data_IF_744062602431
#
_entry.id   IF_744062602431
#
_cell.length_a   1.000
_cell.length_b   1.000
_cell.length_c   1.000
_cell.angle_alpha   90.00
_cell.angle_beta   90.00
_cell.angle_gamma   90.00
#
_symmetry.space_group_name_H-M   'P 1'
#
loop_
_entity.id
_entity.type
_entity.pdbx_description
1 polymer ?
#
# COMPACT_ATOMS: atom_id res chain seq x y z
N UNK A 1 -9.26 -14.97 68.94
CA UNK A 1 -8.88 -16.16 70.09
C UNK A 1 -8.48 -17.00 69.19
N UNK A 2 -6.99 -16.91 69.63
CA UNK A 2 -5.66 -17.15 70.70
C UNK A 2 -5.94 -18.57 71.57
N UNK A 3 -5.38 -19.46 70.33
CA UNK A 3 -3.93 -20.62 71.49
C UNK A 3 -3.37 -21.05 70.47
N UNK A 4 -2.01 -21.71 70.18
CA UNK A 4 -1.35 -21.67 70.67
C UNK A 4 -0.18 -22.71 71.72
N UNK A 5 0.86 -22.97 71.44
CA UNK A 5 1.24 -24.21 72.73
C UNK A 5 0.49 -25.54 72.14
N UNK A 6 1.22 -26.78 72.46
CA UNK A 6 2.72 -27.15 72.27
C UNK A 6 2.80 -29.03 72.32
N UNK A 7 3.59 -29.73 71.88
CA UNK A 7 5.17 -29.75 72.12
C UNK A 7 6.01 -30.66 71.31
N UNK A 8 6.83 -30.47 70.52
CA UNK A 8 7.97 -31.22 70.71
C UNK A 8 8.44 -32.31 71.06
N UNK A 9 9.20 -33.51 69.94
CA UNK A 9 9.85 -34.54 70.22
C UNK A 9 11.09 -34.36 69.64
N UNK A 10 12.14 -34.32 70.18
CA UNK A 10 13.70 -34.92 69.74
C UNK A 10 14.49 -35.47 70.74
N UNK A 11 15.17 -36.47 70.06
CA UNK A 11 16.54 -36.35 69.25
C UNK A 11 17.13 -37.45 68.77
N UNK A 12 17.86 -38.09 67.77
CA UNK A 12 19.24 -38.94 67.99
C UNK A 12 19.95 -38.18 67.09
N UNK A 13 21.31 -37.98 66.97
CA UNK A 13 22.64 -37.62 66.07
C UNK A 13 23.15 -38.76 65.84
N UNK A 14 23.44 -39.52 65.21
CA UNK A 14 24.92 -40.50 64.99
C UNK A 14 26.08 -40.06 63.57
N UNK A 15 27.04 -39.74 63.58
CA UNK A 15 27.93 -39.34 63.26
C UNK A 15 28.67 -40.39 61.79
N UNK A 16 28.71 -39.51 60.92
CA UNK A 16 29.67 -40.44 59.34
C UNK A 16 30.40 -39.72 59.02
N UNK A 17 32.54 -39.94 58.82
CA UNK A 17 32.80 -39.14 57.73
C UNK A 17 32.91 -39.44 57.06
N UNK A 18 32.65 -38.45 55.59
CA UNK A 18 33.33 -39.11 53.98
C UNK A 18 33.32 -37.34 53.38
N UNK A 19 34.33 -36.98 53.11
CA UNK A 19 34.90 -36.20 52.71
C UNK A 19 34.43 -35.25 51.20
N UNK A 20 33.71 -34.55 51.19
CA UNK A 20 33.84 -33.66 49.95
C UNK A 20 33.37 -32.24 49.77
N UNK A 21 34.23 -31.09 50.00
CA UNK A 21 34.58 -29.69 50.06
C UNK A 21 33.52 -29.40 48.81
N UNK A 22 32.41 -29.27 48.92
CA UNK A 22 31.19 -28.19 47.80
C UNK A 22 31.30 -26.82 48.14
N UNK A 23 32.15 -26.06 47.57
CA UNK A 23 32.10 -24.82 48.13
C UNK A 23 31.18 -24.35 47.21
N UNK A 24 30.27 -23.72 47.93
CA UNK A 24 28.70 -22.96 47.51
C UNK A 24 29.26 -21.70 46.76
N UNK A 25 28.68 -21.69 45.12
CA UNK A 25 29.65 -20.40 45.03
C UNK A 25 28.93 -19.02 45.51
N UNK A 26 29.76 -17.99 46.03
CA UNK A 26 29.47 -16.92 46.41
C UNK A 26 28.52 -16.22 45.66
N UNK A 27 27.88 -15.58 46.10
CA UNK A 27 26.92 -14.47 45.83
C UNK A 27 26.94 -13.51 44.62
N UNK A 28 28.19 -13.00 44.85
CA UNK A 28 29.35 -11.94 43.70
C UNK A 28 29.41 -13.36 42.41
N UNK A 29 29.31 -14.38 42.80
CA UNK A 29 29.86 -15.46 41.32
C UNK A 29 28.56 -16.12 40.37
N UNK A 30 27.22 -15.64 41.64
CA UNK A 30 25.72 -16.29 41.12
C UNK A 30 25.00 -14.68 40.15
N UNK A 31 25.59 -13.19 40.84
CA UNK A 31 24.77 -12.29 39.86
C UNK A 31 25.94 -11.97 38.47
N UNK A 32 26.83 -12.52 38.58
CA UNK A 32 28.23 -12.42 37.41
C UNK A 32 27.62 -13.34 36.53
N UNK A 33 27.28 -14.26 36.58
CA UNK A 33 26.77 -15.60 35.49
C UNK A 33 25.22 -14.99 35.07
N UNK A 34 24.61 -14.72 35.89
CA UNK A 34 22.99 -13.86 35.32
C UNK A 34 23.45 -13.08 34.77
N UNK A 35 24.61 -11.66 34.92
CA UNK A 35 25.10 -10.82 34.24
C UNK A 35 25.30 -11.00 32.45
N UNK A 36 26.24 -12.17 32.58
CA UNK A 36 26.31 -12.94 31.34
C UNK A 36 25.44 -13.16 30.50
N UNK A 37 24.33 -13.84 31.03
CA UNK A 37 23.13 -14.52 30.66
C UNK A 37 22.43 -13.12 30.07
N UNK A 38 21.87 -11.81 30.99
CA UNK A 38 21.67 -11.14 30.19
C UNK A 38 21.89 -10.13 28.90
N UNK A 39 23.79 -10.34 29.13
CA UNK A 39 24.27 -9.56 28.08
C UNK A 39 24.16 -10.13 26.94
N UNK A 40 24.32 -11.54 27.07
CA UNK A 40 24.11 -12.39 25.61
C UNK A 40 22.71 -12.46 25.14
N UNK A 41 21.20 -12.07 25.86
CA UNK A 41 20.60 -11.97 25.65
C UNK A 41 19.86 -10.28 24.91
N UNK A 42 20.63 -9.85 25.38
CA UNK A 42 20.67 -8.36 24.72
C UNK A 42 21.45 -8.07 23.54
N UNK A 43 22.47 -9.16 23.54
CA UNK A 43 23.22 -8.92 22.43
C UNK A 43 22.45 -9.88 20.99
N UNK A 44 22.03 -10.89 21.62
CA UNK A 44 20.94 -11.37 20.50
C UNK A 44 19.83 -10.88 20.00
N UNK A 45 18.84 -10.18 21.04
CA UNK A 45 18.07 -9.05 20.52
C UNK A 45 18.61 -8.18 20.17
N UNK A 46 19.80 -7.40 19.97
CA UNK A 46 19.90 -6.38 19.07
C UNK A 46 20.69 -7.07 17.56
N UNK A 47 21.30 -8.13 17.71
CA UNK A 47 21.18 -8.93 16.00
C UNK A 47 20.27 -9.09 15.86
N UNK A 48 19.42 -9.84 16.24
CA UNK A 48 17.94 -10.20 15.81
C UNK A 48 17.04 -8.60 15.37
N UNK A 49 17.38 -7.37 15.60
CA UNK A 49 16.76 -6.57 15.44
C UNK A 49 17.84 -6.02 14.24
N UNK A 50 18.63 -6.05 13.97
CA UNK A 50 20.24 -5.23 13.20
C UNK A 50 19.29 -6.06 11.77
N UNK A 51 19.31 -7.45 11.98
CA UNK A 51 19.47 -8.44 11.21
C UNK A 51 18.04 -8.56 10.19
N UNK A 52 16.92 -8.16 10.93
CA UNK A 52 15.22 -7.78 10.50
C UNK A 52 15.43 -6.27 9.97
N UNK A 53 15.53 -5.55 10.61
CA UNK A 53 16.05 -4.06 9.98
C UNK A 53 16.71 -4.02 8.80
N UNK A 54 17.84 -5.19 8.76
CA UNK A 54 19.12 -5.24 7.33
C UNK A 54 17.87 -6.40 5.95
N UNK A 55 17.21 -7.40 6.44
CA UNK A 55 16.40 -7.91 5.86
C UNK A 55 15.09 -7.10 5.35
N UNK A 56 14.53 -6.70 6.64
CA UNK A 56 13.13 -5.40 5.47
C UNK A 56 13.54 -4.43 4.94
N UNK A 57 14.86 -3.77 4.94
CA UNK A 57 15.66 -2.68 3.94
C UNK A 57 15.91 -3.22 2.96
N UNK A 58 16.35 -4.51 2.82
CA UNK A 58 17.10 -5.82 1.38
C UNK A 58 15.60 -6.15 0.80
N UNK A 59 14.76 -6.19 1.48
CA UNK A 59 13.52 -6.42 0.84
C UNK A 59 12.96 -5.47 -0.20
N UNK A 60 12.40 -4.78 1.22
CA UNK A 60 11.95 -3.22 0.69
C UNK A 60 13.00 -2.24 -0.57
N UNK A 61 14.26 -2.98 -0.72
CA UNK A 61 15.04 -1.94 -1.93
C UNK A 61 15.22 -2.66 -2.93
N UNK A 62 14.46 -3.90 -3.27
CA UNK A 62 14.49 -4.99 -4.11
C UNK A 62 13.35 -4.76 -5.32
N UNK A 63 12.04 -4.20 -4.32
CA UNK A 63 10.74 -3.80 -4.39
C UNK A 63 10.62 -2.70 -5.21
N UNK A 64 10.88 -1.64 -4.52
CA UNK A 64 10.76 -0.57 -5.26
C UNK A 64 12.03 0.36 -6.02
N UNK A 65 12.48 0.85 -6.74
CA UNK A 65 13.17 1.50 -7.34
C UNK A 65 13.74 2.75 -6.49
N UNK A 66 14.82 2.88 -5.83
CA UNK A 66 14.78 4.26 -4.70
C UNK A 66 14.46 5.66 -5.22
N UNK A 67 13.16 5.36 -4.39
CA UNK A 67 12.65 6.33 -4.27
C UNK A 67 13.54 7.62 -2.58
N UNK A 68 14.00 8.96 -3.31
CA UNK A 68 14.80 9.66 -2.07
C UNK A 68 13.47 9.87 -1.39
N UNK A 69 13.81 9.27 -0.06
CA UNK A 69 12.89 9.12 1.30
C UNK A 69 12.70 10.22 1.33
N UNK A 70 11.95 11.00 2.10
CA UNK A 70 11.49 12.38 2.35
C UNK A 70 12.08 13.77 2.01
N UNK A 71 11.46 14.27 1.77
CA UNK A 71 11.35 15.47 1.43
C UNK A 71 10.79 16.07 2.57
N UNK A 72 10.35 17.38 3.71
CA UNK A 72 9.00 17.42 4.11
C UNK A 72 8.36 18.47 2.78
N UNK A 73 6.92 18.33 2.73
CA UNK A 73 6.42 19.34 1.75
C UNK A 73 6.60 20.43 2.52
N UNK A 74 7.07 21.76 2.59
CA UNK A 74 6.98 22.85 2.78
C UNK A 74 6.77 23.61 1.67
N UNK A 75 5.47 23.39 0.97
CA UNK A 75 4.86 24.50 -0.22
C UNK A 75 5.67 25.58 -0.27
N UNK A 76 6.14 26.22 -0.37
CA UNK A 76 6.53 27.81 -0.92
C UNK A 76 6.24 28.42 -1.93
N UNK A 77 5.58 28.99 -2.02
CA UNK A 77 4.53 29.78 -3.41
C UNK A 77 5.62 30.39 -4.41
N UNK A 78 5.80 30.11 -5.22
CA UNK A 78 6.77 30.16 -6.20
C UNK A 78 5.94 30.49 -7.83
N UNK A 79 5.40 31.52 -7.95
CA UNK A 79 4.13 31.87 -9.27
C UNK A 79 5.29 32.39 -10.06
N UNK A 80 5.75 31.30 -10.90
CA UNK A 80 6.66 31.22 -12.50
C UNK A 80 5.62 31.15 -13.54
N UNK A 81 6.17 32.78 -14.55
CA UNK A 81 5.29 32.49 -15.26
C UNK A 81 4.65 31.66 -16.08
N UNK A 82 4.06 31.38 -16.55
CA UNK A 82 3.29 30.28 -17.49
C UNK A 82 3.48 30.79 -19.02
N UNK A 83 4.43 30.96 -19.85
CA UNK A 83 4.36 30.67 -20.62
C UNK A 83 4.08 29.55 -21.62
N UNK A 84 2.72 29.67 -22.34
CA UNK A 84 2.29 28.04 -22.73
C UNK A 84 2.98 28.20 -23.98
N UNK A 85 3.56 26.46 -24.03
CA UNK A 85 4.31 26.21 -25.07
C UNK A 85 3.21 25.68 -26.37
N UNK A 86 3.55 26.17 -27.21
CA UNK A 86 2.29 25.47 -28.28
C UNK A 86 2.88 24.77 -29.30
N UNK A 87 3.58 23.41 -27.93
CA UNK A 87 3.62 21.81 -28.69
C UNK A 87 3.26 21.23 -28.52
N UNK A 88 1.72 20.98 -28.20
CA UNK A 88 0.91 20.22 -27.61
C UNK A 88 0.16 19.67 -29.73
N UNK A 89 0.23 20.52 -30.53
CA UNK A 89 0.03 19.88 -32.21
C UNK A 89 1.18 19.14 -32.64
N UNK A 90 2.66 19.43 -32.16
CA UNK A 90 3.13 18.42 -32.98
C UNK A 90 3.80 17.24 -31.96
N UNK A 91 3.38 17.60 -30.80
CA UNK A 91 3.79 16.20 -30.16
C UNK A 91 2.65 14.77 -30.24
N UNK A 92 1.58 15.79 -30.71
CA UNK A 92 -0.10 14.52 -31.27
C UNK A 92 0.49 14.31 -32.54
N UNK A 93 1.30 15.01 -33.60
CA UNK A 93 1.72 14.45 -34.49
C UNK A 93 3.04 13.47 -34.54
N UNK A 94 3.45 13.38 -33.47
CA UNK A 94 4.47 12.44 -33.10
C UNK A 94 3.59 10.94 -32.48
N UNK A 95 2.92 11.09 -31.93
CA UNK A 95 2.30 9.93 -31.57
C UNK A 95 1.26 9.40 -32.24
N UNK A 96 1.03 10.26 -33.66
CA UNK A 96 0.33 9.24 -34.49
C UNK A 96 0.61 7.67 -34.85
N UNK A 97 1.69 7.13 -34.18
CA UNK A 97 2.13 6.00 -34.69
C UNK A 97 1.77 4.80 -33.78
N UNK A 98 0.47 5.76 -32.44
CA UNK A 98 -0.15 5.00 -31.52
C UNK A 98 -1.30 5.18 -32.21
N UNK A 99 -2.51 3.43 -32.37
CA UNK A 99 -3.44 3.18 -32.73
C UNK A 99 -4.09 3.11 -31.73
N UNK A 100 -5.23 3.77 -31.73
CA UNK A 100 -6.69 3.54 -31.27
C UNK A 100 -7.25 2.32 -31.34
N UNK A 101 -7.47 1.22 -30.81
CA UNK A 101 -8.06 0.50 -30.73
C UNK A 101 -9.23 -0.14 -29.93
N UNK A 102 -10.39 -0.65 -30.29
CA UNK A 102 -11.90 -0.58 -29.54
C UNK A 102 -11.43 -2.51 -28.10
N UNK A 103 -11.25 -1.94 -26.97
CA UNK A 103 -11.60 -3.28 -26.06
C UNK A 103 -12.23 -2.86 -25.02
N UNK A 104 -13.18 -3.98 -24.99
CA UNK A 104 -13.81 -4.38 -23.89
C UNK A 104 -13.24 -4.91 -22.02
N UNK A 105 -13.88 -4.05 -21.18
CA UNK A 105 -13.48 -4.46 -20.01
C UNK A 105 -13.71 -5.54 -19.41
N UNK A 106 -12.52 -6.30 -19.01
CA UNK A 106 -12.71 -7.81 -18.71
C UNK A 106 -11.99 -8.03 -17.78
N UNK A 107 -12.39 -8.69 -16.33
CA UNK A 107 -11.43 -8.38 -15.24
C UNK A 107 -10.84 -9.54 -15.84
N UNK A 108 -9.61 -9.15 -15.42
CA UNK A 108 -7.96 -9.56 -15.36
C UNK A 108 -7.49 -10.04 -14.28
N UNK A 109 -7.47 -11.10 -13.63
CA UNK A 109 -7.39 -11.81 -12.36
C UNK A 109 -5.85 -11.49 -12.24
N UNK A 110 -5.04 -11.76 -13.01
CA UNK A 110 -3.65 -11.67 -12.53
C UNK A 110 -3.19 -10.23 -12.50
N UNK A 111 -4.18 -9.00 -12.24
CA UNK A 111 -4.24 -7.86 -11.41
C UNK A 111 -5.22 -7.82 -10.35
N UNK A 112 -5.78 -8.29 -10.62
CA UNK A 112 -7.04 -8.33 -9.71
C UNK A 112 -6.80 -9.17 -7.94
N UNK A 113 -6.10 -10.18 -8.30
CA UNK A 113 -5.43 -10.76 -6.90
C UNK A 113 -4.65 -10.44 -5.91
N UNK A 114 -4.84 -10.69 -4.52
CA UNK A 114 -3.48 -10.23 -3.68
C UNK A 114 -2.57 -10.31 -4.05
N UNK A 115 -1.35 -9.98 -3.77
CA UNK A 115 0.24 -10.06 -4.47
C UNK A 115 0.41 -11.67 -4.33
N UNK A 116 1.19 -11.67 -5.54
CA UNK A 116 1.57 -12.75 -6.21
C UNK A 116 2.29 -12.87 -6.87
N UNK A 117 3.73 -13.74 -6.89
CA UNK A 117 4.64 -13.65 -8.13
C UNK A 117 4.62 -12.97 -9.39
N UNK A 118 3.52 -13.87 -9.90
CA UNK A 118 3.28 -13.57 -11.68
C UNK A 118 2.54 -12.24 -11.74
N UNK A 119 1.60 -12.06 -10.57
CA UNK A 119 0.34 -11.18 -10.55
C UNK A 119 1.38 -9.57 -10.81
N UNK A 120 2.63 -9.76 -9.29
CA UNK A 120 3.59 -8.23 -9.50
C UNK A 120 4.38 -8.98 -10.43
N UNK A 121 4.93 -9.44 -11.00
CA UNK A 121 5.72 -9.36 -12.74
C UNK A 121 4.60 -8.79 -13.48
N UNK A 122 3.45 -8.76 -13.59
CA UNK A 122 2.54 -8.24 -14.19
C UNK A 122 1.97 -6.55 -14.43
N UNK A 123 2.22 -6.60 -12.99
CA UNK A 123 1.85 -4.91 -12.40
C UNK A 123 3.75 -3.97 -12.91
N UNK A 124 4.50 -5.38 -12.59
CA UNK A 124 5.85 -4.23 -13.08
C UNK A 124 6.50 -4.24 -14.16
N UNK A 125 5.57 -5.26 -15.39
CA UNK A 125 5.74 -4.88 -16.53
C UNK A 125 4.74 -3.78 -17.49
N UNK A 126 3.91 -3.32 -16.78
CA UNK A 126 3.02 -2.15 -16.93
C UNK A 126 3.70 -0.50 -17.40
N UNK A 127 4.81 -0.49 -16.62
CA UNK A 127 6.38 0.19 -16.80
C UNK A 127 7.31 0.09 -17.85
N UNK A 128 7.34 0.76 -18.49
CA UNK A 128 8.57 0.72 -19.40
C UNK A 128 9.95 0.84 -18.87
N UNK A 129 10.96 -0.20 -19.70
CA UNK A 129 12.45 -0.37 -18.75
C UNK A 129 12.97 1.44 -17.64
N UNK A 130 12.80 2.02 -18.10
CA UNK A 130 13.11 3.27 -17.66
C UNK A 130 11.99 4.19 -16.73
N UNK A 131 11.07 3.21 -16.42
CA UNK A 131 9.57 3.91 -15.40
C UNK A 131 8.63 4.57 -16.49
N UNK A 132 9.20 4.72 -17.71
CA UNK A 132 8.43 5.67 -18.46
C UNK A 132 9.07 7.29 -18.97
N UNK A 133 10.57 7.34 -17.97
CA UNK A 133 11.23 8.74 -18.06
C UNK A 133 11.91 8.55 -19.54
N UNK A 134 11.98 9.55 -20.18
CA UNK A 134 12.13 9.33 -21.59
C UNK A 134 12.99 11.10 -22.01
N UNK A 135 13.90 11.40 -23.07
CA UNK A 135 13.93 12.42 -23.50
C UNK A 135 14.11 12.57 -24.66
N UNK A 136 13.56 13.33 -25.62
CA UNK A 136 13.59 13.81 -27.20
C UNK A 136 14.06 14.93 -27.32
N UNK A 137 14.97 15.34 -28.39
CA UNK A 137 15.39 16.47 -28.69
C UNK A 137 14.49 17.66 -29.31
N UNK A 138 13.37 16.92 -30.09
CA UNK A 138 12.30 17.19 -30.51
C UNK A 138 10.81 18.13 -29.80
N UNK A 139 10.62 16.96 -29.25
CA UNK A 139 9.18 16.98 -28.25
C UNK A 139 9.45 17.03 -26.66
N UNK A 140 10.54 16.74 -25.87
CA UNK A 140 11.35 16.54 -24.80
C UNK A 140 12.82 16.83 -24.87
N UNK A 141 13.43 18.02 -24.65
CA UNK A 141 14.75 18.36 -24.57
C UNK A 141 15.31 18.48 -23.52
N UNK A 142 14.24 17.88 -22.25
CA UNK A 142 15.03 17.56 -20.62
C UNK A 142 13.97 15.89 -20.57
N UNK A 143 15.25 15.57 -19.70
CA UNK A 143 14.20 14.42 -18.94
C UNK A 143 12.53 14.92 -18.25
N UNK A 144 12.03 14.13 -19.30
CA UNK A 144 10.41 13.68 -18.76
C UNK A 144 9.81 12.79 -18.58
N UNK A 145 8.40 12.42 -18.36
CA UNK A 145 7.58 11.39 -18.24
C UNK A 145 6.47 11.94 -18.53
N UNK A 146 5.85 10.60 -19.37
CA UNK A 146 4.31 10.78 -19.93
C UNK A 146 3.77 10.53 -18.67
N UNK A 147 2.71 11.20 -18.42
CA UNK A 147 1.81 11.45 -17.45
C UNK A 147 0.88 9.77 -16.31
N UNK A 148 0.78 9.75 -17.88
CA UNK A 148 -0.42 7.49 -17.23
C UNK A 148 1.20 7.03 -16.60
N UNK A 149 2.35 7.05 -16.98
CA UNK A 149 3.55 6.27 -16.33
C UNK A 149 3.75 6.71 -14.98
N UNK A 150 3.50 8.17 -14.68
CA UNK A 150 3.55 8.27 -13.03
C UNK A 150 2.06 8.09 -12.29
N UNK A 151 0.92 7.74 -13.36
CA UNK A 151 -0.38 7.35 -12.56
C UNK A 151 0.07 6.04 -12.17
N UNK A 152 0.37 5.19 -13.11
CA UNK A 152 0.76 3.55 -12.80
C UNK A 152 1.48 3.30 -11.81
N UNK A 153 2.59 4.42 -11.73
CA UNK A 153 3.64 4.25 -10.50
C UNK A 153 2.68 4.57 -9.27
N UNK A 154 2.11 5.62 -9.27
CA UNK A 154 1.13 5.80 -7.98
C UNK A 154 0.24 5.06 -7.52
N UNK A 155 -0.46 4.82 -8.25
CA UNK A 155 -2.06 3.23 -8.42
C UNK A 155 -0.53 2.20 -7.99
N UNK A 156 0.13 1.69 -8.33
CA UNK A 156 0.81 0.63 -7.91
C UNK A 156 1.64 1.10 -6.10
N UNK A 157 2.18 2.10 -5.98
CA UNK A 157 2.55 2.62 -4.75
C UNK A 157 0.87 1.86 -3.43
N UNK A 158 0.31 2.58 -4.14
CA UNK A 158 -1.09 2.41 -3.38
C UNK A 158 -1.91 1.20 -2.72
N UNK A 159 -1.41 0.35 -4.38
CA UNK A 159 -2.08 -0.79 -4.08
C UNK A 159 -0.91 -2.07 -3.05
N UNK A 160 0.26 -1.57 -3.28
CA UNK A 160 1.67 -1.87 -2.45
C UNK A 160 1.42 -0.89 -0.78
N UNK A 161 1.08 -0.46 -0.48
CA UNK A 161 0.76 0.20 0.73
C UNK A 161 -0.87 -0.21 1.44
N UNK A 162 -1.43 -0.36 0.37
CA UNK A 162 -2.73 -0.98 1.22
C UNK A 162 -2.48 -2.43 1.53
N UNK A 163 -1.85 -3.54 0.99
CA UNK A 163 -1.64 -4.62 1.08
C UNK A 163 -0.62 -4.94 2.42
N UNK A 164 0.61 -4.27 2.85
CA UNK A 164 1.39 -4.10 3.62
C UNK A 164 0.67 -3.68 4.63
N UNK A 165 -0.60 -2.37 5.23
CA UNK A 165 -1.11 -2.16 5.83
C UNK A 165 -2.50 -3.48 6.64
N UNK A 166 -2.44 -4.14 5.38
CA UNK A 166 -3.78 -5.51 5.70
C UNK A 166 -2.87 -6.91 4.87
N UNK A 167 -2.32 -7.38 5.48
CA UNK A 167 -1.30 -8.61 5.45
C UNK A 167 -2.45 -10.33 6.01
N UNK A 168 -3.66 -9.79 6.26
CA UNK A 168 -4.44 -10.60 6.63
C UNK A 168 -5.43 -11.20 5.36
N UNK A 169 -4.89 -10.11 4.36
CA UNK A 169 -6.05 -10.17 2.79
C UNK A 169 -4.61 -11.33 1.93
N UNK A 170 -3.48 -11.10 2.36
CA UNK A 170 -2.38 -11.52 1.62
C UNK A 170 -2.17 -13.19 1.59
N UNK A 171 -3.23 -13.69 3.17
CA UNK A 171 -2.84 -15.25 3.67
C UNK A 171 -3.19 -16.32 2.19
N UNK A 172 -1.78 -16.86 2.41
CA UNK A 172 -1.67 -17.95 0.88
C UNK A 172 -2.57 -19.50 1.58
N UNK A 173 -3.43 -20.05 1.27
CA UNK A 173 -3.89 -21.14 0.71
C UNK A 173 -5.44 -21.40 0.98
N UNK A 174 -6.12 -20.30 1.90
CA UNK A 174 -7.56 -20.18 1.93
C UNK A 174 -8.12 -20.81 0.18
N UNK A 175 -8.17 -22.03 -0.21
CA UNK A 175 -8.99 -22.32 -1.45
C UNK A 175 -10.90 -22.70 -1.04
N UNK A 176 -11.03 -22.24 0.05
CA UNK A 176 -11.82 -23.08 1.07
C UNK A 176 -13.15 -21.64 1.25
N UNK A 177 -13.72 -20.72 0.62
CA UNK A 177 -14.60 -21.18 0.06
C UNK A 177 -15.20 -19.82 -1.28
N UNK A 178 -15.86 -20.50 -2.08
CA UNK A 178 -16.17 -19.50 -3.43
C UNK A 178 -16.52 -18.71 -2.80
N UNK A 179 -16.43 -16.82 -3.47
CA UNK A 179 -16.93 -15.72 -3.19
C UNK A 179 -18.46 -16.52 -2.98
N UNK A 180 -19.26 -16.02 -2.41
CA UNK A 180 -20.93 -15.90 -3.19
C UNK A 180 -20.85 -15.03 -3.71
N UNK A 181 -21.33 -14.58 -4.66
CA UNK A 181 -21.49 -12.99 -5.38
C UNK A 181 -22.80 -12.14 -4.35
N UNK A 182 -22.16 -12.01 -3.51
CA UNK A 182 -23.06 -10.81 -2.53
C UNK A 182 -22.20 -9.62 -3.54
N UNK A 183 -22.81 -8.94 -4.28
CA UNK A 183 -22.73 -7.56 -4.70
C UNK A 183 -23.62 -6.63 -3.96
N UNK A 184 -22.72 -7.16 -2.11
CA UNK A 184 -23.80 -5.48 -1.60
C UNK A 184 -22.68 -4.52 -1.93
N UNK A 185 -23.15 -3.39 -2.79
CA UNK A 185 -22.86 -1.70 -2.82
C UNK A 185 -23.43 -1.14 -1.39
N UNK A 186 -23.13 -1.43 -0.33
CA UNK A 186 -22.90 -1.38 1.17
C UNK A 186 -22.37 -1.00 1.98
N UNK A 187 -21.50 0.13 1.82
CA UNK A 187 -20.90 0.41 3.21
C UNK A 187 -21.23 0.21 4.42
N UNK A 188 -21.01 -1.09 4.67
CA UNK A 188 -21.11 -1.43 6.20
C UNK A 188 -19.85 -1.88 6.93
N UNK A 189 -19.46 -0.73 7.92
CA UNK A 189 -18.74 -0.96 8.61
C UNK A 189 -17.98 -1.92 9.77
N UNK A 190 -18.95 -2.85 9.94
CA UNK A 190 -18.91 -4.18 10.44
C UNK A 190 -18.21 -5.09 10.00
N UNK A 191 -18.60 -4.87 8.47
CA UNK A 191 -17.78 -6.38 7.73
C UNK A 191 -16.30 -5.75 7.32
N UNK A 192 -15.68 -6.68 7.19
CA UNK A 192 -14.13 -7.03 6.56
C UNK A 192 -14.69 -6.18 5.35
N UNK A 193 -13.30 -5.61 4.93
CA UNK A 193 -13.15 -5.27 3.13
C UNK A 193 -13.12 -6.01 2.24
N UNK A 194 -14.05 -6.64 1.21
CA UNK A 194 -13.93 -7.56 0.57
C UNK A 194 -13.11 -7.44 -0.39
N UNK A 195 -11.98 -8.26 -0.64
CA UNK A 195 -10.45 -8.56 -1.09
C UNK A 195 -10.73 -8.30 -2.37
N UNK A 196 -12.40 -9.23 -3.12
CA UNK A 196 -12.30 -9.35 -4.65
C UNK A 196 -12.72 -7.85 -4.62
N UNK A 197 -13.53 -7.07 -4.19
CA UNK A 197 -14.21 -5.79 -3.99
C UNK A 197 -12.92 -4.91 -4.46
N UNK A 198 -12.07 -4.49 -3.32
CA UNK A 198 -11.05 -4.21 -3.81
C UNK A 198 -9.62 -4.46 -4.89
N UNK A 199 -9.61 -5.59 -4.98
CA UNK A 199 -8.92 -6.31 -6.30
C UNK A 199 -9.75 -5.76 -7.71
N UNK A 200 -10.84 -6.39 -7.69
CA UNK A 200 -11.50 -5.49 -8.83
C UNK A 200 -11.49 -4.30 -8.84
N UNK A 201 -11.30 -3.16 -8.32
CA UNK A 201 -10.97 -1.76 -8.19
C UNK A 201 -9.67 -1.38 -9.06
N UNK A 202 -8.65 -1.89 -8.18
CA UNK A 202 -7.18 -1.59 -8.90
C UNK A 202 -6.96 -2.07 -10.20
N UNK A 203 -7.71 -3.38 -11.02
CA UNK A 203 -8.01 -4.07 -11.90
C UNK A 203 -9.06 -3.01 -12.84
N UNK A 204 -10.02 -2.13 -12.37
CA UNK A 204 -10.48 -1.03 -13.28
C UNK A 204 -9.71 -0.14 -13.30
N UNK A 205 -9.38 0.39 -12.64
CA UNK A 205 -8.59 1.27 -12.35
C UNK A 205 -7.21 1.90 -13.41
N UNK A 206 -6.68 0.73 -13.08
CA UNK A 206 -5.18 -0.28 -14.26
C UNK A 206 -5.86 -0.06 -15.74
N UNK A 207 -6.98 -0.61 -16.17
CA UNK A 207 -7.51 -0.59 -17.46
C UNK A 207 -8.12 0.51 -17.86
N UNK A 208 -8.23 1.63 -17.10
CA UNK A 208 -8.78 3.15 -17.43
C UNK A 208 -7.37 3.78 -17.52
N UNK A 209 -6.95 3.82 -16.90
CA UNK A 209 -5.04 4.02 -17.22
C UNK A 209 -4.62 3.86 -18.57
N UNK A 210 -4.83 2.48 -18.45
CA UNK A 210 -4.30 2.10 -20.05
C UNK A 210 -4.71 1.99 -21.24
N UNK A 211 -6.34 2.06 -21.13
CA UNK A 211 -7.13 2.87 -22.19
C UNK A 211 -7.05 3.78 -22.19
N UNK A 212 -7.91 4.76 -21.67
CA UNK A 212 -7.25 6.53 -21.96
C UNK A 212 -6.46 6.96 -21.19
N UNK A 213 -4.65 6.87 -21.99
CA UNK A 213 -3.30 6.93 -21.23
C UNK A 213 -3.44 8.87 -21.32
N UNK A 214 -3.52 9.26 -20.26
CA UNK A 214 -2.64 10.60 -20.11
C UNK A 214 -1.13 11.36 -20.99
N UNK A 215 -1.12 11.54 -21.61
CA UNK A 215 0.14 11.36 -22.98
C UNK A 215 0.55 13.31 -22.10
N UNK A 216 -0.17 13.49 -21.33
CA UNK A 216 1.07 14.68 -20.61
C UNK A 216 2.13 14.67 -20.61
N UNK A 217 3.38 15.73 -21.17
CA UNK A 217 4.76 16.01 -20.87
C UNK A 217 5.15 16.38 -19.70
N UNK A 218 5.03 15.15 -18.49
CA UNK A 218 5.48 16.02 -17.46
C UNK A 218 7.02 16.24 -17.47
N UNK A 219 7.57 16.97 -17.37
CA UNK A 219 9.13 17.41 -17.35
C UNK A 219 9.83 17.42 -15.52
N UNK A 220 10.72 16.50 -15.44
CA UNK A 220 11.46 15.90 -14.36
C UNK A 220 11.94 17.21 -13.65
N UNK A 221 11.47 17.36 -12.64
CA UNK A 221 12.53 18.57 -11.39
C UNK A 221 14.34 17.87 -11.42
N UNK A 222 15.03 19.02 -12.05
CA UNK A 222 16.31 18.97 -11.69
C UNK A 222 17.26 18.31 -10.70
N UNK A 223 16.31 18.45 -9.42
CA UNK A 223 17.09 18.07 -7.99
C UNK A 223 16.88 16.73 -7.54
N UNK A 224 15.42 16.32 -7.73
CA UNK A 224 15.05 15.23 -7.39
C UNK A 224 15.05 14.14 -8.35
N UNK A 225 15.44 14.37 -9.56
CA UNK A 225 14.89 13.76 -11.26
C UNK A 225 13.84 12.89 -11.37
N UNK A 226 12.65 13.24 -10.76
CA UNK A 226 11.26 13.23 -10.52
C UNK A 226 10.04 14.17 -11.06
N UNK A 227 9.11 13.21 -11.69
CA UNK A 227 8.19 14.18 -12.01
C UNK A 227 6.56 14.16 -10.67
N UNK A 228 6.07 15.21 -10.58
CA UNK A 228 5.51 15.61 -9.67
C UNK A 228 3.56 15.50 -10.15
N UNK A 229 3.69 15.57 -11.20
CA UNK A 229 1.93 15.12 -11.50
C UNK A 229 1.63 16.74 -11.47
N UNK A 230 1.87 17.94 -11.00
CA UNK A 230 1.49 19.12 -10.87
C UNK A 230 2.46 20.44 -11.29
N UNK A 231 1.72 21.06 -12.36
CA UNK A 231 2.16 22.34 -12.41
C UNK A 231 2.39 22.72 -14.22
N UNK A 232 2.05 21.33 -14.61
CA UNK A 232 1.74 21.20 -16.37
C UNK A 232 0.10 20.93 -16.29
N UNK A 233 -0.04 21.57 -17.76
CA UNK A 233 -1.06 21.46 -18.44
C UNK A 233 -1.64 20.24 -18.86
N UNK A 234 -2.75 19.66 -18.16
CA UNK A 234 -3.25 18.01 -18.99
C UNK A 234 -4.48 18.47 -19.72
N UNK A 235 -4.98 17.71 -20.48
CA UNK A 235 -6.55 18.03 -21.34
C UNK A 235 -7.03 17.25 -20.67
N UNK A 236 -8.12 17.60 -19.97
CA UNK A 236 -9.66 16.98 -19.31
C UNK A 236 -10.29 17.14 -19.68
N UNK A 237 -11.18 16.78 -19.43
CA UNK A 237 -12.83 16.71 -19.41
C UNK A 237 -13.04 18.00 -18.95
N UNK A 238 -14.13 19.01 -19.67
CA UNK A 238 -15.03 19.95 -18.81
C UNK A 238 -15.60 18.88 -17.83
N UNK A 239 -15.08 19.34 -16.19
CA UNK A 239 -16.10 18.55 -15.22
C UNK A 239 -17.32 19.03 -15.15
N UNK A 240 -17.63 20.13 -14.78
CA UNK A 240 -18.84 20.86 -14.92
C UNK A 240 -19.80 20.64 -15.48
N UNK A 241 -19.37 20.50 -16.71
CA UNK A 241 -20.57 20.34 -17.92
C UNK A 241 -20.51 18.58 -17.97
N UNK A 242 -19.80 17.93 -17.57
CA UNK A 242 -20.03 16.48 -16.97
C UNK A 242 -20.90 16.12 -16.35
N UNK A 243 -21.22 16.80 -14.67
CA UNK A 243 -21.79 16.91 -13.82
C UNK A 243 -22.94 17.58 -14.43
N UNK A 244 -23.31 18.45 -15.30
CA UNK A 244 -24.31 19.25 -15.31
C UNK A 244 -24.94 18.40 -16.40
N UNK A 245 -24.41 17.26 -17.45
CA UNK A 245 -25.78 16.67 -17.91
C UNK A 245 -25.21 15.42 -17.40
N UNK A 246 -24.83 14.89 -16.00
CA UNK A 246 -25.28 13.76 -15.08
C UNK A 246 -26.55 14.30 -14.78
N UNK A 247 -26.59 15.52 -14.32
CA UNK A 247 -27.95 15.70 -13.36
C UNK A 247 -29.06 15.89 -14.05
N UNK A 248 -28.65 16.13 -15.37
CA UNK A 248 -29.91 16.01 -16.40
C UNK A 248 -30.63 14.64 -16.82
N UNK A 249 -29.74 13.37 -16.54
CA UNK A 249 -29.71 12.05 -16.86
C UNK A 249 -29.83 11.28 -15.78
N UNK A 250 -29.63 11.77 -14.86
CA UNK A 250 -29.88 10.73 -13.15
C UNK A 250 -31.52 10.57 -12.91
N UNK A 251 -31.94 9.16 -12.92
CA UNK A 251 -32.82 9.01 -12.33
C UNK A 251 -33.32 10.01 -11.48
N UNK A 252 -34.53 10.23 -11.69
CA UNK A 252 -35.87 10.78 -11.17
C UNK A 252 -35.89 9.85 -9.68
N UNK A 253 -36.13 9.99 -8.62
CA UNK A 253 -36.44 8.50 -7.24
C UNK A 253 -37.66 8.22 -7.86
N UNK A 254 -38.57 7.02 -8.10
CA UNK A 254 -39.78 6.98 -8.00
C UNK A 254 -40.18 6.48 -6.61
N UNK A 255 -40.42 8.13 -6.13
CA UNK A 255 -41.23 8.42 -5.13
C UNK A 255 -42.76 7.67 -5.35
N UNK A 256 -42.98 6.38 -4.71
CA UNK A 256 -44.45 5.86 -4.92
C UNK A 256 -45.38 7.35 -4.25
N UNK A 257 -46.31 7.58 -5.16
CA UNK A 257 -47.19 8.30 -5.27
C UNK A 257 -48.17 8.01 -4.05
N UNK A 258 -48.11 8.60 -2.75
CA UNK A 258 -49.55 8.29 -1.75
C UNK A 258 -50.61 8.27 -1.96
N UNK A 259 -51.18 6.84 -2.12
CA UNK A 259 -52.35 6.83 -2.74
C UNK A 259 -53.20 8.02 -1.41
N UNK A 260 -54.05 8.18 -2.80
CA UNK A 260 -55.02 9.14 -1.73
C UNK A 260 -55.95 8.40 -0.66
N UNK A 261 -56.03 9.09 0.34
CA UNK A 261 -56.92 8.64 1.47
C UNK A 261 -58.29 8.05 1.21
N UNK A 262 -59.64 7.11 0.69
CA UNK A 262 -60.34 7.11 0.73
C UNK A 262 -61.16 7.24 1.51
N UNK A 263 -61.85 9.01 1.38
CA UNK A 263 -62.65 9.50 2.81
C UNK A 263 -63.65 8.57 2.59
N UNK A 264 -63.95 7.73 3.57
CA UNK A 264 -65.03 6.74 3.91
C UNK A 264 -66.18 7.70 4.57
N UNK A 265 -67.01 8.29 4.29
CA UNK A 265 -68.04 9.42 4.34
C UNK A 265 -69.23 8.38 4.44
N UNK A 266 -69.77 7.34 5.35
CA UNK A 266 -71.10 6.93 5.27
C UNK A 266 -71.40 6.42 6.57
#
# INVERSE_FOLDING_TARGET
MSSWLQSHGYDKIEDGEGGSKTTKPSWLKRGWQSGKIHVIYVTLLVLVAVVSSYVSRSFSKQYYFDEPVRSELRCKDSLISLKAHTSTNRFLTAMSTVKLEPRTFVLNETFAKPPYKEGEEAWASLLPRQGGFFTNPRIAPKTSCLAVFHQIHCLTMLRGAFYEARPDLVVPGDNSSRPQHAHTHGFDPNKSVDVYHVGHCWELLRQTLTCRPDLTVEVADRKTQAVTGFGTEHQCVNWDELMGWMARNEWTEYLPSSEPEESSTA
#
